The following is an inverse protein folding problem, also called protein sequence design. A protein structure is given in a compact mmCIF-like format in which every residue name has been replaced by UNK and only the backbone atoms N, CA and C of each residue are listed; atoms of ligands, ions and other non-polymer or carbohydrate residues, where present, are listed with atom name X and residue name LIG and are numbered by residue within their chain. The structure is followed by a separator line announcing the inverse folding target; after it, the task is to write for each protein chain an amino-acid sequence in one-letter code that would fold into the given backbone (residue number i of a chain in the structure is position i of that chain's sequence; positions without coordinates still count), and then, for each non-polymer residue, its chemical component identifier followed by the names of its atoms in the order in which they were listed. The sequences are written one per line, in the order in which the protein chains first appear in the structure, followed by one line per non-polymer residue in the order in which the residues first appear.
data_IF_941289957301
#
_entry.id   IF_941289957301
#
_cell.length_a   1.000
_cell.length_b   1.000
_cell.length_c   1.000
_cell.angle_alpha   90.00
_cell.angle_beta   90.00
_cell.angle_gamma   90.00
#
_symmetry.space_group_name_H-M   'P 1'
#
loop_
_entity.id
_entity.type
_entity.pdbx_description
1 polymer ?
#
# COMPACT_ATOMS: atom_id res chain seq x y z
N UNK A 1 -46.39 -15.86 61.68
CA UNK A 1 -45.93 -16.06 63.01
C UNK A 1 -44.28 -16.27 63.10
N UNK A 2 -43.55 -15.15 64.01
CA UNK A 2 -42.09 -15.53 64.33
C UNK A 2 -41.21 -15.87 63.61
N UNK A 3 -40.04 -15.37 63.39
CA UNK A 3 -38.66 -14.35 63.92
C UNK A 3 -37.71 -14.74 63.49
N UNK A 4 -36.50 -13.53 63.12
CA UNK A 4 -35.11 -13.46 63.68
C UNK A 4 -34.31 -14.42 62.82
N UNK A 5 -33.13 -14.28 62.47
CA UNK A 5 -32.02 -13.29 62.94
C UNK A 5 -30.54 -13.18 61.98
N UNK A 6 -29.92 -11.91 61.70
CA UNK A 6 -28.98 -11.55 61.63
C UNK A 6 -27.71 -12.07 60.47
N UNK A 7 -27.43 -11.47 60.05
CA UNK A 7 -26.67 -9.69 59.93
C UNK A 7 -24.93 -9.80 59.25
N UNK A 8 -24.77 -8.16 58.69
CA UNK A 8 -23.10 -7.79 58.40
C UNK A 8 -23.16 -7.44 57.08
N UNK A 9 -22.68 -6.92 56.45
CA UNK A 9 -22.87 -5.05 56.55
C UNK A 9 -21.05 -4.95 56.52
N UNK A 10 -20.71 -4.56 54.93
CA UNK A 10 -19.79 -3.62 55.17
C UNK A 10 -19.33 -2.69 53.55
N UNK A 11 -20.29 -1.97 53.63
CA UNK A 11 -19.87 -0.97 52.71
C UNK A 11 -18.62 0.03 52.97
N UNK A 12 -17.53 0.47 51.71
CA UNK A 12 -16.77 1.10 51.66
C UNK A 12 -16.90 2.46 50.35
N UNK A 13 -17.46 3.87 51.14
CA UNK A 13 -17.26 5.10 50.48
C UNK A 13 -16.10 5.41 50.83
N UNK A 14 -14.88 5.94 50.01
CA UNK A 14 -13.64 6.70 49.73
C UNK A 14 -14.06 7.75 49.06
N UNK A 15 -14.05 9.07 50.13
CA UNK A 15 -14.25 10.41 49.74
C UNK A 15 -12.62 11.15 49.71
N UNK A 16 -12.07 11.10 49.50
CA UNK A 16 -10.70 12.07 49.31
C UNK A 16 -11.28 13.50 48.39
N UNK A 17 -11.04 14.78 50.10
CA UNK A 17 -10.78 16.06 49.51
C UNK A 17 -9.26 16.05 49.51
N UNK A 18 -8.87 17.20 48.36
CA UNK A 18 -7.87 17.88 48.63
C UNK A 18 -7.99 19.50 48.06
N UNK A 19 -8.19 20.41 48.38
CA UNK A 19 -7.29 21.48 48.59
C UNK A 19 -6.30 22.26 47.80
N UNK A 20 -6.56 23.17 47.64
CA UNK A 20 -6.27 24.46 46.70
C UNK A 20 -4.91 24.97 46.90
N UNK A 21 -4.23 25.77 45.72
CA UNK A 21 -3.15 26.91 46.20
C UNK A 21 -2.63 27.09 45.39
N UNK A 22 -2.83 28.56 44.54
CA UNK A 22 -1.52 29.44 44.52
C UNK A 22 -0.40 29.23 43.22
N UNK A 23 -0.69 31.07 42.57
CA UNK A 23 0.10 31.20 41.65
C UNK A 23 1.23 31.23 42.10
N UNK A 24 2.54 31.40 41.29
CA UNK A 24 3.80 32.56 41.52
C UNK A 24 3.99 32.47 39.69
N UNK A 25 4.64 33.50 39.23
CA UNK A 25 5.29 34.33 38.77
C UNK A 25 7.12 33.56 38.47
N UNK A 26 7.20 33.10 37.47
CA UNK A 26 8.46 32.84 37.85
C UNK A 26 9.01 32.08 36.12
N UNK A 27 9.62 33.21 35.55
CA UNK A 27 10.52 32.94 34.15
C UNK A 27 11.14 32.02 34.18
N UNK A 28 10.62 30.80 33.53
CA UNK A 28 11.36 29.89 32.53
C UNK A 28 11.13 29.98 31.38
N UNK A 29 11.79 30.14 30.24
CA UNK A 29 11.47 29.43 29.09
C UNK A 29 11.56 27.66 29.10
N UNK A 30 10.44 27.09 29.35
CA UNK A 30 10.25 26.10 29.35
C UNK A 30 10.42 25.77 27.48
N UNK A 31 11.37 25.41 27.13
CA UNK A 31 11.53 24.45 25.69
C UNK A 31 10.21 23.57 26.13
N UNK A 32 9.37 23.90 24.99
CA UNK A 32 8.85 23.01 24.16
C UNK A 32 9.31 21.47 24.32
N UNK A 33 9.14 20.70 24.51
CA UNK A 33 9.53 19.33 24.84
C UNK A 33 8.42 18.89 23.34
N UNK A 34 8.73 19.78 22.19
CA UNK A 34 7.70 19.21 21.03
C UNK A 34 7.86 17.29 20.87
N UNK A 35 6.86 16.81 21.67
CA UNK A 35 6.01 15.79 21.01
C UNK A 35 6.99 15.00 19.97
N UNK A 36 8.05 14.39 20.38
CA UNK A 36 8.38 13.89 18.74
C UNK A 36 7.76 13.08 18.02
N UNK A 37 6.85 13.62 16.94
CA UNK A 37 5.72 13.06 16.57
C UNK A 37 6.26 11.94 15.94
N UNK A 38 5.32 11.28 16.30
CA UNK A 38 5.37 9.57 15.42
C UNK A 38 5.84 9.12 13.95
N UNK A 39 6.61 10.44 13.37
CA UNK A 39 6.82 10.20 11.92
C UNK A 39 6.09 10.11 11.21
N UNK A 40 6.44 10.11 9.50
CA UNK A 40 5.32 9.91 8.28
C UNK A 40 5.46 8.56 7.71
N UNK A 41 4.15 8.54 6.58
CA UNK A 41 4.09 7.10 6.08
C UNK A 41 3.98 7.70 4.55
N UNK A 42 4.04 7.19 3.62
CA UNK A 42 3.59 7.70 2.18
C UNK A 42 3.72 6.40 1.58
N UNK A 43 2.93 6.04 0.53
CA UNK A 43 2.84 5.04 -0.63
C UNK A 43 2.17 5.94 -1.71
N UNK A 44 3.26 5.61 -2.50
CA UNK A 44 3.02 6.44 -4.66
C UNK A 44 4.12 6.62 -5.27
N UNK A 45 4.17 6.66 -6.29
CA UNK A 45 5.19 7.08 -7.48
C UNK A 45 6.15 8.30 -7.03
N UNK A 46 7.25 7.68 -7.32
CA UNK A 46 8.63 8.56 -7.36
C UNK A 46 8.41 9.28 -8.25
N UNK A 47 8.74 10.97 -8.16
CA UNK A 47 7.88 11.70 -9.05
C UNK A 47 9.02 12.66 -9.46
N UNK A 48 10.40 13.19 -8.31
CA UNK A 48 11.02 14.01 -8.59
C UNK A 48 12.88 13.45 -7.58
N UNK A 49 13.97 14.10 -8.17
CA UNK A 49 14.67 13.85 -7.46
C UNK A 49 15.37 14.81 -7.03
N UNK A 50 16.93 14.91 -6.28
CA UNK A 50 17.52 15.71 -5.37
C UNK A 50 17.14 15.62 -3.83
N UNK A 51 15.92 15.55 -3.43
CA UNK A 51 15.34 14.61 -2.35
C UNK A 51 14.53 13.80 -3.18
N UNK A 52 14.13 12.67 -3.04
CA UNK A 52 12.68 11.67 -3.71
C UNK A 52 11.53 12.28 -3.01
N UNK A 53 10.48 12.82 -4.07
CA UNK A 53 9.10 13.61 -3.97
C UNK A 53 8.20 12.42 -4.40
N UNK A 54 7.62 11.88 -3.18
CA UNK A 54 6.59 11.18 -2.94
C UNK A 54 5.09 11.74 -2.50
N UNK A 55 4.19 11.78 -3.13
CA UNK A 55 2.89 12.34 -2.85
C UNK A 55 2.76 13.78 -2.96
N UNK A 56 3.99 14.29 -3.36
CA UNK A 56 4.30 15.88 -2.77
C UNK A 56 5.15 16.36 -1.97
N UNK A 57 5.41 15.46 -0.87
CA UNK A 57 5.96 15.40 0.34
C UNK A 57 7.59 15.10 -0.52
N UNK A 58 8.93 15.99 -0.39
CA UNK A 58 9.77 15.43 0.06
C UNK A 58 11.13 15.04 0.88
N UNK A 59 11.11 13.86 0.47
CA UNK A 59 12.22 12.76 1.41
C UNK A 59 13.46 12.68 1.11
N UNK A 60 14.25 13.29 2.30
CA UNK A 60 15.45 13.00 2.37
C UNK A 60 16.12 11.63 2.54
N UNK A 61 16.35 10.93 1.10
CA UNK A 61 16.70 9.48 1.59
C UNK A 61 18.42 8.95 1.87
N UNK A 62 18.77 10.31 1.82
CA UNK A 62 20.64 9.86 2.08
C UNK A 62 20.89 9.15 3.23
N UNK A 63 20.32 8.57 4.29
CA UNK A 63 20.30 7.68 5.59
C UNK A 63 19.19 6.54 5.48
N UNK A 64 18.42 6.21 4.52
CA UNK A 64 17.40 5.68 4.45
C UNK A 64 17.68 4.11 4.03
N UNK A 65 17.25 2.99 4.81
CA UNK A 65 17.45 1.70 4.23
C UNK A 65 16.00 1.30 2.87
N UNK A 66 16.81 1.03 1.83
CA UNK A 66 16.26 0.89 1.17
C UNK A 66 15.96 -0.90 0.76
N UNK A 67 14.71 -1.11 0.26
CA UNK A 67 14.27 -2.50 0.01
C UNK A 67 14.28 -2.76 -1.21
N UNK A 68 14.59 -3.39 -1.88
CA UNK A 68 13.27 -4.56 -3.06
C UNK A 68 12.23 -5.23 -2.30
N UNK A 69 11.91 -5.91 -3.30
CA UNK A 69 10.68 -7.03 -3.16
C UNK A 69 11.14 -7.86 -2.48
N UNK A 70 12.25 -8.53 -2.44
CA UNK A 70 12.69 -9.35 -1.81
C UNK A 70 13.41 -9.47 -0.58
N UNK A 71 12.91 -7.97 0.22
CA UNK A 71 13.50 -7.55 1.14
C UNK A 71 14.92 -7.51 1.41
N UNK A 72 15.48 -7.23 0.39
CA UNK A 72 17.07 -7.20 0.74
C UNK A 72 17.47 -5.71 -0.06
N UNK A 73 18.44 -5.30 0.91
CA UNK A 73 18.96 -4.17 1.32
C UNK A 73 19.38 -3.82 -0.22
N UNK A 74 19.18 -2.74 -0.76
CA UNK A 74 19.80 -2.25 -1.72
C UNK A 74 19.94 -0.99 -1.49
N UNK A 75 21.26 -0.21 -2.97
CA UNK A 75 21.87 1.20 -2.67
C UNK A 75 20.39 2.06 -3.17
N UNK A 76 20.50 2.77 -2.43
CA UNK A 76 19.46 4.22 -2.73
C UNK A 76 19.39 5.01 -4.21
N UNK A 77 20.60 4.38 -4.71
CA UNK A 77 20.87 4.57 -6.42
C UNK A 77 19.71 4.17 -7.59
N UNK A 78 19.23 2.47 -6.51
CA UNK A 78 18.11 1.82 -7.25
C UNK A 78 16.85 2.72 -7.76
N UNK A 79 16.75 3.80 -6.53
CA UNK A 79 15.47 4.16 -6.63
C UNK A 79 15.03 5.23 -8.08
N UNK A 80 14.50 4.87 -9.03
CA UNK A 80 14.39 5.80 -10.09
C UNK A 80 12.57 6.13 -10.32
N UNK A 81 12.46 7.33 -11.14
CA UNK A 81 10.94 7.68 -11.24
C UNK A 81 10.10 7.09 -11.82
N UNK A 82 9.06 7.50 -11.31
CA UNK A 82 7.82 5.96 -11.49
C UNK A 82 7.73 4.92 -10.82
N UNK A 83 8.74 4.75 -10.11
CA UNK A 83 8.53 3.62 -9.07
C UNK A 83 7.28 3.72 -7.81
N UNK A 84 7.00 2.99 -7.86
CA UNK A 84 5.97 2.59 -6.52
C UNK A 84 6.82 2.39 -5.65
N UNK A 85 6.64 3.16 -4.42
CA UNK A 85 7.43 2.90 -3.09
C UNK A 85 6.73 2.93 -2.06
N UNK A 86 6.50 2.36 -0.75
CA UNK A 86 6.05 2.56 0.21
C UNK A 86 7.61 3.13 1.20
N UNK A 87 7.07 4.19 1.75
CA UNK A 87 8.44 4.95 2.80
C UNK A 87 7.47 5.31 4.31
N UNK A 88 8.52 4.93 5.53
CA UNK A 88 8.62 5.38 6.49
C UNK A 88 9.60 7.15 7.06
N UNK A 89 9.05 7.87 7.25
CA UNK A 89 10.30 9.07 7.61
C UNK A 89 9.85 9.21 8.92
N UNK A 90 10.67 10.68 9.01
CA UNK A 90 10.36 11.34 10.46
C UNK A 90 9.08 12.61 10.28
N UNK A 91 8.59 13.52 11.60
CA UNK A 91 7.55 14.28 10.80
C UNK A 91 7.54 15.06 9.70
N UNK A 92 6.90 15.66 8.78
CA UNK A 92 6.89 16.73 7.97
C UNK A 92 6.83 17.42 8.45
N UNK A 93 7.60 18.21 7.90
CA UNK A 93 8.20 20.01 7.88
C UNK A 93 7.48 20.68 6.79
N UNK A 94 6.85 21.90 7.11
CA UNK A 94 6.88 22.67 5.80
C UNK A 94 7.31 23.58 6.29
N UNK A 95 8.60 23.68 4.99
CA UNK A 95 9.43 24.39 5.20
C UNK A 95 9.67 25.25 3.89
N UNK A 96 9.14 26.84 3.70
CA UNK A 96 9.47 27.29 2.90
C UNK A 96 7.96 27.27 2.26
N UNK A 97 7.89 26.93 0.79
CA UNK A 97 6.81 26.43 0.25
C UNK A 97 6.63 24.65 -0.11
N UNK A 98 7.18 23.95 0.49
CA UNK A 98 7.55 22.81 0.46
C UNK A 98 7.14 22.19 1.74
N UNK A 99 6.38 20.63 1.65
CA UNK A 99 6.78 19.48 2.79
C UNK A 99 8.22 18.82 2.66
N UNK A 100 8.67 18.67 3.91
CA UNK A 100 9.88 17.61 3.76
C UNK A 100 10.00 17.11 4.68
N UNK A 101 10.91 15.81 4.60
CA UNK A 101 10.53 14.71 6.17
C UNK A 101 12.03 14.10 5.62
N UNK A 102 12.79 13.44 6.50
CA UNK A 102 14.00 12.02 6.41
C UNK A 102 13.26 11.00 6.06
N UNK A 103 13.70 10.36 5.51
CA UNK A 103 13.30 9.01 5.00
C UNK A 103 14.45 7.92 5.92
N UNK A 104 13.77 6.76 6.23
CA UNK A 104 13.70 6.02 7.73
C UNK A 104 14.29 4.86 6.47
N UNK A 105 12.70 4.45 6.14
CA UNK A 105 12.31 2.77 5.51
C UNK A 105 12.24 3.08 4.31
N UNK A 106 12.45 2.65 3.01
CA UNK A 106 11.82 2.59 1.52
C UNK A 106 11.85 1.40 1.27
N UNK A 107 10.40 1.11 0.64
CA UNK A 107 10.32 -0.29 0.16
C UNK A 107 9.68 -0.42 -1.28
N UNK A 108 10.43 -0.67 -2.32
CA UNK A 108 10.24 -0.74 -3.57
C UNK A 108 9.30 -1.74 -4.06
N UNK A 109 7.99 -1.57 -4.52
CA UNK A 109 6.53 -2.11 -4.67
C UNK A 109 6.46 -2.07 -6.26
N UNK A 110 6.95 -3.40 -6.89
CA UNK A 110 6.50 -3.80 -8.49
C UNK A 110 4.92 -4.31 -8.47
N UNK A 111 4.41 -4.03 -9.26
CA UNK A 111 3.11 -4.42 -9.57
C UNK A 111 3.24 -5.27 -10.65
N UNK A 112 4.15 -6.07 -11.43
CA UNK A 112 4.49 -7.00 -11.65
C UNK A 112 5.40 -7.44 -11.65
N UNK A 113 6.53 -8.48 -11.80
CA UNK A 113 7.44 -9.00 -12.11
C UNK A 113 7.37 -10.43 -12.87
N UNK A 114 7.54 -10.11 -14.25
CA UNK A 114 7.28 -12.02 -14.88
C UNK A 114 7.80 -11.55 -16.58
N UNK A 115 7.63 -12.46 -17.27
CA UNK A 115 7.46 -12.54 -18.61
C UNK A 115 6.87 -11.66 -19.03
N UNK A 116 7.26 -11.28 -20.03
CA UNK A 116 6.06 -10.45 -21.26
C UNK A 116 5.70 -11.71 -22.55
N UNK A 117 4.44 -11.75 -22.37
CA UNK A 117 3.31 -12.33 -23.35
C UNK A 117 3.03 -11.53 -25.01
N UNK A 118 2.90 -10.58 -24.81
CA UNK A 118 2.98 -9.54 -25.80
C UNK A 118 3.29 -8.07 -25.68
N UNK A 119 3.36 -7.75 -26.74
CA UNK A 119 4.06 -5.90 -26.89
C UNK A 119 3.06 -5.69 -27.75
N UNK A 120 2.74 -4.65 -27.48
CA UNK A 120 1.75 -3.98 -28.28
C UNK A 120 2.50 -2.50 -28.35
N UNK A 121 1.35 -1.04 -29.11
CA UNK A 121 2.08 0.28 -29.25
C UNK A 121 1.86 0.53 -27.82
N UNK A 122 1.00 0.53 -27.16
CA UNK A 122 0.79 1.23 -25.38
C UNK A 122 0.40 0.45 -24.62
N UNK A 123 0.11 -0.49 -25.13
CA UNK A 123 -0.21 -1.87 -24.15
C UNK A 123 0.80 -3.02 -23.80
N UNK A 124 1.53 -3.23 -22.76
CA UNK A 124 2.01 -4.72 -22.87
C UNK A 124 1.66 -5.75 -21.65
N UNK A 125 1.42 -7.10 -22.36
CA UNK A 125 0.73 -8.03 -21.47
C UNK A 125 1.99 -8.82 -20.98
N UNK A 126 1.97 -8.35 -19.02
CA UNK A 126 2.88 -9.37 -18.63
C UNK A 126 1.97 -10.48 -17.80
N UNK A 127 2.43 -11.69 -18.12
CA UNK A 127 1.77 -12.88 -17.28
C UNK A 127 0.07 -12.71 -17.54
N UNK A 128 -0.67 -13.18 -18.27
CA UNK A 128 -1.88 -12.51 -18.65
C UNK A 128 -2.46 -11.24 -17.95
N UNK A 129 -1.40 -9.93 -17.86
CA UNK A 129 -1.75 -9.30 -17.10
C UNK A 129 -2.12 -8.19 -18.17
N UNK A 130 -2.47 -7.30 -18.54
CA UNK A 130 -2.80 -5.92 -19.74
C UNK A 130 -2.32 -4.75 -18.61
N UNK A 131 -1.15 -4.49 -19.37
CA UNK A 131 -0.54 -3.10 -18.83
C UNK A 131 -0.50 -2.20 -19.64
N UNK A 132 -1.36 -1.03 -19.10
CA UNK A 132 -1.84 0.74 -19.84
C UNK A 132 -0.49 0.93 -19.97
N UNK A 133 0.20 1.74 -21.13
CA UNK A 133 1.70 2.86 -21.37
C UNK A 133 1.18 3.81 -22.02
N UNK A 134 1.13 4.83 -20.68
CA UNK A 134 0.87 6.55 -21.48
C UNK A 134 2.14 6.99 -22.00
N UNK A 135 1.73 8.30 -21.78
CA UNK A 135 3.04 9.61 -21.93
C UNK A 135 3.67 9.58 -20.41
N UNK A 136 3.18 9.41 -19.43
CA UNK A 136 3.60 9.66 -17.96
C UNK A 136 3.97 8.27 -17.67
N UNK A 137 4.39 7.12 -18.36
CA UNK A 137 5.22 6.15 -17.49
C UNK A 137 6.90 6.29 -17.84
N UNK A 138 6.87 6.12 -16.82
CA UNK A 138 8.69 6.06 -17.43
C UNK A 138 8.97 4.75 -18.22
N UNK A 139 9.98 4.75 -18.88
CA UNK A 139 10.54 3.52 -19.46
C UNK A 139 11.90 3.65 -19.37
N UNK A 140 12.55 2.55 -18.60
CA UNK A 140 13.97 2.43 -18.33
C UNK A 140 15.11 2.56 -19.42
N UNK A 141 16.26 3.14 -19.47
CA UNK A 141 17.22 3.75 -20.20
C UNK A 141 17.83 2.72 -21.59
N UNK A 142 17.42 1.29 -20.65
CA UNK A 142 17.96 0.39 -21.48
C UNK A 142 16.85 -0.25 -22.39
N UNK A 143 15.82 0.95 -22.99
CA UNK A 143 14.46 0.49 -23.88
C UNK A 143 14.62 1.87 -24.29
N UNK A 144 15.58 2.20 -25.82
CA UNK A 144 15.83 3.44 -26.37
C UNK A 144 14.50 3.58 -27.46
N UNK A 145 13.52 2.80 -27.50
CA UNK A 145 12.46 2.74 -28.49
C UNK A 145 11.41 2.60 -27.48
N UNK A 146 11.08 2.78 -26.84
CA UNK A 146 10.18 2.27 -25.60
C UNK A 146 9.90 0.98 -25.32
N UNK A 147 8.70 0.60 -25.75
CA UNK A 147 7.89 -0.57 -25.71
C UNK A 147 8.54 -1.93 -26.76
N UNK A 148 8.89 -0.67 -28.05
CA UNK A 148 9.15 -1.35 -29.42
C UNK A 148 10.63 -1.80 -29.00
N UNK A 149 11.61 -1.39 -27.91
CA UNK A 149 12.30 -1.99 -27.20
C UNK A 149 12.46 -3.87 -26.86
N UNK A 150 11.58 -3.78 -26.66
CA UNK A 150 11.07 -5.04 -25.61
C UNK A 150 10.46 -6.46 -26.43
N UNK A 151 10.77 -8.00 -26.13
CA UNK A 151 10.06 -8.91 -27.22
C UNK A 151 9.44 -10.20 -26.40
N UNK A 152 8.06 -10.55 -26.34
CA UNK A 152 8.13 -11.48 -25.58
C UNK A 152 8.80 -12.55 -25.34
N UNK A 153 8.26 -13.33 -23.90
CA UNK A 153 9.63 -13.90 -23.31
C UNK A 153 10.67 -13.56 -22.85
N UNK A 154 10.64 -11.71 -23.11
CA UNK A 154 11.86 -11.11 -22.22
C UNK A 154 10.81 -10.82 -20.48
N UNK A 155 11.52 -10.55 -19.79
CA UNK A 155 11.63 -10.41 -18.50
C UNK A 155 11.03 -8.78 -18.06
N UNK A 156 10.64 -8.46 -17.02
CA UNK A 156 10.30 -7.37 -17.12
C UNK A 156 9.57 -6.89 -15.90
N UNK A 157 10.41 -5.80 -14.71
CA UNK A 157 9.08 -5.37 -13.70
C UNK A 157 8.37 -3.74 -14.27
N UNK A 158 7.21 -4.16 -13.92
CA UNK A 158 6.78 -3.33 -14.00
C UNK A 158 5.85 -2.55 -12.50
N UNK A 159 5.91 -0.90 -12.17
CA UNK A 159 5.53 -0.50 -11.19
C UNK A 159 4.50 0.19 -12.01
N UNK A 160 3.09 0.41 -10.81
CA UNK A 160 1.92 1.35 -10.94
C UNK A 160 0.80 0.58 -10.06
N UNK A 161 0.06 0.51 -10.32
CA UNK A 161 -1.44 0.37 -9.77
C UNK A 161 -2.57 -0.49 -11.04
N UNK A 162 -3.22 -1.63 -9.95
CA UNK A 162 -3.86 -2.61 -10.79
C UNK A 162 -5.23 -1.33 -10.22
N UNK A 163 -6.21 -1.26 -11.87
CA UNK A 163 -7.28 -1.08 -11.84
C UNK A 163 -8.47 -2.18 -11.81
N UNK A 164 -8.75 -2.88 -10.54
CA UNK A 164 -9.94 -4.27 -10.77
C UNK A 164 -10.95 -3.75 -11.25
N UNK A 165 -11.08 -2.62 -11.09
CA UNK A 165 -12.80 -2.63 -12.17
C UNK A 165 -12.70 -2.79 -13.74
N UNK A 166 -11.38 -2.58 -14.38
CA UNK A 166 -10.85 -2.77 -15.93
C UNK A 166 -10.43 -3.86 -16.09
N UNK A 167 -9.42 -4.53 -14.55
CA UNK A 167 -9.24 -5.26 -14.68
C UNK A 167 -7.75 -5.90 -15.47
N UNK A 168 -7.22 -4.06 -15.12
CA UNK A 168 -5.51 -3.46 -15.85
C UNK A 168 -4.95 -2.83 -15.19
N UNK A 169 -3.74 -3.04 -15.89
CA UNK A 169 -2.95 -2.64 -14.33
C UNK A 169 -2.27 -0.41 -15.49
N UNK A 170 -1.82 -0.20 -14.34
CA UNK A 170 -1.76 1.23 -15.49
C UNK A 170 -0.50 1.42 -14.77
N UNK A 171 0.67 1.53 -15.54
CA UNK A 171 1.96 1.70 -15.79
C UNK A 171 2.64 3.01 -15.04
N UNK A 172 3.16 3.27 -14.14
CA UNK A 172 3.66 4.79 -13.63
C UNK A 172 5.73 4.44 -13.89
N UNK A 173 5.82 3.26 -14.30
CA UNK A 173 7.34 2.23 -14.55
C UNK A 173 7.45 1.37 -15.00
N UNK A 174 8.29 1.08 -16.26
CA UNK A 174 8.73 -0.21 -16.40
C UNK A 174 10.17 -0.49 -16.90
N UNK A 175 10.75 -1.53 -16.74
CA UNK A 175 12.23 -1.60 -16.68
C UNK A 175 12.05 -3.08 -16.87
N UNK A 176 13.06 -3.22 -17.82
CA UNK A 176 13.83 -4.61 -18.98
C UNK A 176 14.90 -5.23 -17.41
N UNK A 177 14.15 -6.23 -17.14
CA UNK A 177 15.25 -7.32 -16.49
C UNK A 177 16.08 -8.09 -16.93
N UNK A 178 17.67 -7.59 -17.21
CA UNK A 178 18.07 -8.28 -18.44
C UNK A 178 19.23 -9.23 -17.07
N UNK A 179 18.90 -10.54 -17.62
CA UNK A 179 19.87 -11.69 -17.12
C UNK A 179 19.04 -13.27 -17.06
N UNK A 180 19.02 -13.99 -15.83
CA UNK A 180 19.02 -14.89 -15.50
C UNK A 180 16.90 -14.97 -15.24
N UNK A 181 15.97 -16.10 -15.45
CA UNK A 181 14.98 -16.19 -15.12
C UNK A 181 14.86 -16.00 -14.10
N UNK A 182 13.85 -14.99 -13.37
CA UNK A 182 13.95 -14.72 -11.68
C UNK A 182 13.25 -15.67 -11.45
N UNK A 183 13.76 -15.88 -9.62
CA UNK A 183 13.43 -17.33 -9.00
C UNK A 183 11.96 -17.17 -8.58
N UNK A 184 10.88 -16.50 -8.53
CA UNK A 184 9.55 -15.98 -8.78
C UNK A 184 9.43 -15.04 -9.60
N UNK A 185 8.33 -14.91 -9.71
CA UNK A 185 7.27 -13.56 -10.43
C UNK A 185 6.41 -13.44 -9.32
N UNK A 186 6.07 -11.71 -9.62
CA UNK A 186 5.42 -11.09 -8.54
C UNK A 186 3.98 -10.35 -8.83
N UNK A 187 2.62 -10.73 -8.67
CA UNK A 187 1.43 -10.10 -8.78
C UNK A 187 0.87 -9.37 -7.35
N UNK A 188 0.66 -8.11 -8.07
CA UNK A 188 0.30 -7.15 -6.93
C UNK A 188 -1.01 -6.87 -7.08
N UNK A 189 -2.01 -6.36 -6.11
CA UNK A 189 -3.25 -5.69 -6.67
C UNK A 189 -4.34 -6.60 -5.46
N UNK A 190 -5.60 -6.11 -6.15
CA UNK A 190 -6.92 -6.40 -5.47
C UNK A 190 -7.02 -8.20 -5.07
N UNK A 191 -7.33 -8.51 -4.50
CA UNK A 191 -7.56 -10.39 -3.59
C UNK A 191 -9.03 -10.24 -4.37
N UNK A 192 -9.58 -11.27 -5.21
CA UNK A 192 -10.61 -11.51 -5.48
C UNK A 192 -11.12 -12.79 -5.93
N UNK A 193 -12.22 -13.03 -5.52
CA UNK A 193 -12.29 -15.02 -5.91
C UNK A 193 -11.77 -15.95 -4.38
N UNK A 194 -11.56 -15.53 -3.73
CA UNK A 194 -10.92 -15.59 -2.44
C UNK A 194 -11.44 -17.18 -1.88
N UNK A 195 -11.24 -18.16 -2.50
CA UNK A 195 -11.78 -19.39 -1.94
C UNK A 195 -10.96 -20.53 -0.59
N UNK A 196 -10.92 -19.94 0.50
CA UNK A 196 -10.42 -20.44 1.61
C UNK A 196 -9.93 -21.53 1.92
N UNK A 197 -11.08 -22.29 1.74
CA UNK A 197 -11.58 -23.78 1.70
C UNK A 197 -10.68 -25.02 0.51
N UNK A 198 -10.35 -24.08 -1.05
CA UNK A 198 -9.32 -25.24 -2.27
C UNK A 198 -8.15 -24.42 -1.54
N UNK A 199 -7.58 -23.33 -0.80
CA UNK A 199 -6.74 -22.97 -1.10
C UNK A 199 -6.63 -22.09 -2.18
N UNK A 200 -7.20 -21.13 -2.61
CA UNK A 200 -7.58 -20.26 -4.20
C UNK A 200 -7.75 -18.63 -3.77
N UNK A 201 -7.31 -18.21 -5.08
CA UNK A 201 -7.66 -16.28 -4.74
C UNK A 201 -7.15 -16.08 -6.54
N UNK A 202 -7.56 -15.22 -6.71
CA UNK A 202 -7.38 -14.43 -8.26
C UNK A 202 -6.78 -12.87 -7.57
N UNK A 203 -5.74 -12.28 -8.55
CA UNK A 203 -5.42 -11.03 -8.67
C UNK A 203 -5.25 -10.75 -9.69
N UNK A 204 -5.84 -9.81 -10.39
CA UNK A 204 -6.05 -9.99 -12.03
C UNK A 204 -6.37 -10.39 -12.39
N UNK A 205 -5.84 -11.07 -13.87
CA UNK A 205 -6.11 -12.28 -14.36
C UNK A 205 -5.85 -13.90 -14.02
N UNK A 206 -4.59 -13.58 -13.14
CA UNK A 206 -4.38 -14.60 -12.29
C UNK A 206 -4.59 -15.03 -11.16
N UNK A 207 -4.99 -16.80 -11.21
CA UNK A 207 -5.40 -17.90 -10.47
C UNK A 207 -4.30 -18.24 -9.80
N UNK A 208 -4.38 -18.18 -8.25
CA UNK A 208 -3.24 -18.42 -7.61
C UNK A 208 -3.41 -19.37 -6.72
N UNK A 209 -3.34 -21.19 -6.46
CA UNK A 209 -3.53 -21.52 -5.58
C UNK A 209 -2.42 -21.37 -4.35
N UNK A 210 -2.87 -21.69 -3.71
CA UNK A 210 -1.52 -21.40 -2.08
C UNK A 210 -2.00 -22.55 -0.93
N UNK A 211 -0.76 -23.10 -0.25
CA UNK A 211 -1.09 -23.83 0.63
C UNK A 211 -0.35 -23.55 2.04
N UNK A 212 -0.22 -21.93 2.39
CA UNK A 212 -0.05 -21.61 3.89
C UNK A 212 -1.05 -22.29 4.50
N UNK A 213 -0.51 -22.63 5.56
CA UNK A 213 -1.40 -23.35 6.58
C UNK A 213 -2.79 -22.80 7.39
N UNK A 214 -2.98 -22.98 8.45
CA UNK A 214 -4.32 -22.18 8.90
C UNK A 214 -3.83 -20.64 9.54
N UNK A 215 -2.27 -20.20 8.74
CA UNK A 215 -2.24 -18.56 8.77
C UNK A 215 -2.69 -18.05 7.67
N UNK A 216 -3.62 -18.20 7.49
CA UNK A 216 -4.47 -17.42 6.34
C UNK A 216 -5.13 -15.59 7.17
N UNK A 217 -4.20 -15.13 7.99
CA UNK A 217 -4.78 -13.66 9.31
C UNK A 217 -4.88 -12.80 7.85
N UNK A 218 -6.25 -12.22 7.52
CA UNK A 218 -6.35 -11.48 7.00
C UNK A 218 -6.88 -11.16 5.36
N UNK A 219 -6.50 -12.27 4.66
CA UNK A 219 -6.53 -12.34 3.40
C UNK A 219 -8.70 -12.17 3.24
N UNK A 220 -9.00 -11.45 2.51
CA UNK A 220 -10.17 -11.10 2.27
C UNK A 220 -10.48 -10.54 1.07
N UNK A 221 -11.51 -10.47 0.41
CA UNK A 221 -11.63 -9.94 -1.03
C UNK A 221 -12.11 -8.44 -0.94
N UNK A 222 -10.85 -7.63 -1.52
CA UNK A 222 -11.15 -6.46 -1.59
C UNK A 222 -9.95 -6.11 -1.16
N UNK A 223 -8.95 -7.09 0.08
CA UNK A 223 -7.34 -5.94 0.20
C UNK A 223 -6.93 -6.15 -0.85
N UNK A 224 -5.56 -5.66 -0.35
CA UNK A 224 -4.33 -5.79 -1.88
C UNK A 224 -3.45 -6.50 -0.94
N UNK A 225 -2.56 -6.88 -1.82
CA UNK A 225 -1.62 -8.10 -1.81
C UNK A 225 -0.35 -7.81 -2.60
N UNK A 226 0.72 -8.45 -2.20
CA UNK A 226 1.94 -8.91 -3.36
C UNK A 226 1.83 -10.38 -3.29
N UNK A 227 1.78 -11.02 -4.11
CA UNK A 227 1.73 -12.71 -4.05
C UNK A 227 3.50 -12.91 -5.28
N UNK A 228 3.71 -13.25 -4.47
CA UNK A 228 4.91 -14.15 -4.86
C UNK A 228 4.78 -15.66 -5.47
N UNK A 229 4.71 -15.42 -7.10
CA UNK A 229 4.80 -17.10 -7.43
C UNK A 229 5.77 -17.70 -8.10
N UNK A 230 5.73 -19.34 -8.13
CA UNK A 230 6.73 -19.91 -9.19
C UNK A 230 6.60 -19.55 -10.66
N UNK A 231 7.97 -19.16 -10.68
CA UNK A 231 8.56 -19.33 -12.20
C UNK A 231 7.84 -20.46 -13.49
N UNK A 232 6.98 -21.76 -12.66
CA UNK A 232 6.44 -22.72 -13.63
C UNK A 232 4.73 -23.12 -13.21
N UNK A 233 4.32 -22.72 -14.21
CA UNK A 233 2.80 -22.87 -13.92
C UNK A 233 2.40 -24.24 -13.50
N UNK A 234 1.58 -23.97 -12.35
CA UNK A 234 0.98 -25.70 -11.81
C UNK A 234 0.14 -25.88 -12.32
N UNK A 235 -0.14 -26.56 -13.48
CA UNK A 235 -1.63 -27.56 -13.91
C UNK A 235 -1.72 -28.84 -12.92
N UNK A 236 -2.81 -27.95 -12.16
CA UNK A 236 -3.62 -29.35 -11.48
C UNK A 236 -3.79 -30.42 -11.87
N UNK A 237 -3.46 -31.78 -11.74
CA UNK A 237 -3.63 -33.12 -12.16
C UNK A 237 -5.36 -33.64 -11.80
N UNK A 238 -5.73 -32.80 -12.95
CA UNK A 238 -7.72 -33.25 -13.16
C UNK A 238 -8.54 -32.35 -14.56
N UNK A 239 -7.78 -33.75 -15.51
CA UNK A 239 -8.66 -34.49 -16.57
C UNK A 239 -9.15 -32.76 -17.70
N UNK A 240 -8.96 -33.18 -18.65
CA UNK A 240 -9.70 -32.73 -20.09
C UNK A 240 -8.97 -31.46 -20.48
N UNK A 241 -7.56 -30.73 -19.83
CA UNK A 241 -6.87 -29.36 -20.47
C UNK A 241 -7.59 -28.17 -20.75
N UNK A 242 -8.84 -27.83 -20.09
CA UNK A 242 -10.03 -26.81 -20.11
C UNK A 242 -9.43 -26.21 -19.05
N UNK A 243 -8.74 -26.86 -17.96
CA UNK A 243 -8.79 -25.77 -16.93
C UNK A 243 -7.52 -24.84 -16.93
N UNK A 244 -7.94 -23.71 -16.41
CA UNK A 244 -7.35 -22.66 -16.72
C UNK A 244 -5.92 -22.63 -15.92
N UNK A 245 -4.86 -21.95 -16.61
CA UNK A 245 -3.28 -22.17 -15.94
C UNK A 245 -3.61 -21.53 -14.18
N UNK A 246 -3.11 -22.50 -13.54
CA UNK A 246 -2.85 -21.75 -12.35
C UNK A 246 -1.26 -21.33 -11.46
N UNK A 247 -1.08 -20.48 -10.77
CA UNK A 247 0.21 -20.18 -10.32
C UNK A 247 0.23 -21.15 -8.87
N UNK A 248 1.30 -21.62 -8.40
CA UNK A 248 1.92 -22.01 -7.25
C UNK A 248 1.79 -20.78 -6.26
N UNK A 249 1.27 -19.90 -5.67
CA UNK A 249 1.81 -19.38 -4.29
C UNK A 249 2.87 -19.74 -3.76
N UNK A 250 3.95 -19.09 -3.33
CA UNK A 250 4.94 -19.04 -2.60
C UNK A 250 4.75 -18.41 -1.21
N UNK A 251 4.42 -17.03 -1.40
CA UNK A 251 4.58 -15.52 -0.37
C UNK A 251 3.49 -15.28 -0.83
N UNK A 252 2.44 -15.01 0.10
CA UNK A 252 1.48 -13.59 0.01
C UNK A 252 1.52 -12.55 1.34
N UNK A 253 1.74 -11.24 1.01
CA UNK A 253 1.67 -10.24 1.72
C UNK A 253 0.60 -9.10 1.71
N UNK A 254 0.23 -9.16 2.53
CA UNK A 254 -0.62 -8.13 2.56
C UNK A 254 -0.22 -6.45 2.42
N UNK A 255 -0.86 -5.65 1.51
CA UNK A 255 -0.87 -4.39 2.04
C UNK A 255 -0.99 -3.98 3.06
N UNK A 256 -0.19 -3.20 3.98
CA UNK A 256 -0.82 -3.07 5.54
C UNK A 256 0.32 -2.06 5.68
N UNK A 257 0.59 -0.73 6.08
CA UNK A 257 1.37 -0.16 6.21
C UNK A 257 2.06 -0.74 7.62
N UNK A 258 3.35 -1.01 7.14
CA UNK A 258 4.73 -0.97 8.40
C UNK A 258 4.50 -0.76 9.61
N UNK A 259 3.83 0.64 9.82
CA UNK A 259 3.93 0.85 10.81
C UNK A 259 2.13 1.00 11.27
N UNK A 260 2.71 1.29 13.28
CA UNK A 260 1.10 1.46 13.27
C UNK A 260 0.46 2.79 13.43
N UNK A 261 1.00 3.58 14.07
CA UNK A 261 0.21 5.06 14.24
C UNK A 261 1.30 6.02 13.65
N UNK A 262 0.63 7.11 13.05
CA UNK A 262 1.45 8.37 12.48
C UNK A 262 0.84 9.49 12.02
N UNK A 263 1.93 10.44 12.50
CA UNK A 263 1.02 11.93 12.84
C UNK A 263 0.48 12.36 11.44
N UNK A 264 1.30 11.46 10.43
CA UNK A 264 1.31 12.00 9.13
C UNK A 264 0.59 10.55 8.30
N UNK A 265 -0.12 10.20 7.11
CA UNK A 265 0.15 9.11 6.38
C UNK A 265 0.03 9.78 4.47
N UNK A 266 0.20 9.58 4.30
CA UNK A 266 0.14 9.75 2.26
C UNK A 266 0.31 8.39 1.76
N UNK A 267 -1.22 8.36 1.06
CA UNK A 267 -1.28 7.36 0.07
C UNK A 267 -1.89 7.46 -1.53
N UNK A 268 -0.65 7.26 -2.55
CA UNK A 268 -1.29 7.09 -3.99
C UNK A 268 -2.07 5.63 -4.25
N UNK A 269 -3.13 5.69 -4.55
CA UNK A 269 -3.63 4.31 -5.11
C UNK A 269 -5.18 4.61 -5.24
N UNK A 270 -5.14 2.93 -5.90
CA UNK A 270 -6.47 2.42 -6.50
C UNK A 270 -7.55 2.51 -5.27
N UNK A 271 -8.98 3.10 -5.48
CA UNK A 271 -10.05 2.51 -4.73
C UNK A 271 -10.82 1.55 -4.72
N UNK A 272 -10.17 0.88 -3.32
CA UNK A 272 -10.68 -1.23 -3.45
C UNK A 272 -11.96 -1.56 -3.07
N UNK A 273 -12.67 -0.88 -2.17
CA UNK A 273 -13.72 -0.44 -1.80
C UNK A 273 -14.58 0.91 -1.58
N UNK A 274 -15.65 0.87 -2.13
CA UNK A 274 -16.54 1.65 -1.54
C UNK A 274 -17.59 0.79 -0.52
N UNK A 275 -17.28 0.80 0.61
CA UNK A 275 -18.00 0.33 1.83
C UNK A 275 -18.53 1.29 2.16
N UNK A 276 -19.25 2.33 1.56
CA UNK A 276 -19.48 3.49 2.01
C UNK A 276 -21.27 3.47 1.95
N UNK A 277 -21.34 2.46 2.93
CA UNK A 277 -22.86 2.54 4.22
C UNK A 277 -22.38 3.45 4.56
N UNK A 278 -23.72 3.99 5.22
CA UNK A 278 -23.92 5.60 6.33
C UNK A 278 -22.69 5.75 7.47
N UNK A 279 -21.23 4.96 6.87
CA UNK A 279 -20.49 5.01 7.88
C UNK A 279 -19.39 6.00 7.07
N UNK A 280 -19.07 6.32 5.94
CA UNK A 280 -18.10 7.03 5.61
C UNK A 280 -16.62 6.81 5.78
N UNK A 281 -16.48 5.52 5.28
CA UNK A 281 -14.88 4.61 5.35
C UNK A 281 -15.28 3.84 3.95
N UNK A 282 -13.74 4.27 3.55
CA UNK A 282 -13.45 4.10 2.01
C UNK A 282 -11.96 2.86 1.91
N UNK A 283 -11.58 2.29 0.94
CA UNK A 283 -10.89 1.24 0.77
C UNK A 283 -9.76 1.82 -0.15
N UNK A 284 -8.34 2.37 0.27
CA UNK A 284 -7.53 2.53 -1.08
C UNK A 284 -6.55 2.07 -1.00
N UNK A 285 -5.50 1.17 -2.19
CA UNK A 285 -5.19 -0.02 -1.89
C UNK A 285 -4.95 -1.10 -0.74
N UNK A 286 -6.97 -1.40 -0.66
CA UNK A 286 -6.95 -2.22 0.79
C UNK A 286 -6.96 -1.70 2.28
N UNK A 287 -6.14 -0.09 1.92
CA UNK A 287 -5.93 0.49 3.52
C UNK A 287 -7.33 1.14 3.78
N UNK A 288 -7.92 0.61 5.07
CA UNK A 288 -8.87 1.82 5.50
C UNK A 288 -8.82 2.98 5.15
N UNK A 289 -9.73 3.78 5.26
CA UNK A 289 -9.51 4.98 5.25
C UNK A 289 -11.21 6.05 5.42
N UNK A 290 -11.18 6.76 6.84
CA UNK A 290 -12.24 7.28 7.61
C UNK A 290 -11.86 8.64 6.92
N UNK A 291 -13.35 9.06 6.44
CA UNK A 291 -13.75 10.05 5.89
C UNK A 291 -14.37 11.01 6.41
N UNK A 292 -15.14 10.40 8.05
CA UNK A 292 -16.39 11.32 8.74
C UNK A 292 -15.41 12.29 9.12
N UNK A 293 -14.31 12.76 9.29
CA UNK A 293 -13.73 13.57 9.98
C UNK A 293 -13.77 14.82 9.00
N UNK A 294 -14.20 14.69 7.64
CA UNK A 294 -13.85 16.00 6.41
C UNK A 294 -14.95 15.79 5.64
N UNK A 295 -15.46 16.75 5.32
CA UNK A 295 -16.16 17.06 3.86
C UNK A 295 -15.28 16.63 2.41
N UNK A 296 -15.48 15.55 2.09
CA UNK A 296 -14.69 14.89 0.81
C UNK A 296 -15.81 15.28 -0.40
N UNK A 297 -15.16 16.07 -1.07
CA UNK A 297 -16.09 16.74 -2.16
C UNK A 297 -16.01 15.67 -3.60
N UNK A 298 -14.68 15.01 -3.59
CA UNK A 298 -14.67 13.79 -4.43
C UNK A 298 -15.36 12.66 -4.25
N UNK A 299 -15.85 12.15 -3.16
CA UNK A 299 -15.90 10.75 -2.46
C UNK A 299 -17.60 9.57 -3.27
N UNK A 300 -18.27 11.50 -3.49
CA UNK A 300 -19.48 11.20 -4.20
C UNK A 300 -19.34 10.57 -5.85
N UNK A 301 -18.88 11.13 -6.42
CA UNK A 301 -18.29 10.77 -7.55
C UNK A 301 -17.24 8.68 -7.88
N UNK A 302 -16.77 8.71 -6.01
CA UNK A 302 -16.16 7.51 -6.51
C UNK A 302 -16.39 6.56 -6.82
N UNK A 303 -15.54 5.96 -7.40
CA UNK A 303 -15.55 4.38 -8.29
C UNK A 303 -14.96 3.66 -7.49
N UNK A 304 -14.93 2.02 -7.28
CA UNK A 304 -13.80 1.25 -7.39
C UNK A 304 -12.95 1.04 -8.31
N UNK A 305 -11.75 0.90 -8.10
CA UNK A 305 -10.59 1.53 -9.27
C UNK A 305 -10.67 2.93 -9.74
N UNK A 306 -11.13 3.77 -8.82
CA UNK A 306 -10.63 5.18 -9.45
C UNK A 306 -9.26 5.60 -8.56
N UNK A 307 -8.19 6.25 -9.21
CA UNK A 307 -7.15 6.61 -8.52
C UNK A 307 -7.45 7.78 -7.98
N UNK A 308 -6.51 7.88 -6.90
CA UNK A 308 -7.08 8.95 -5.21
C UNK A 308 -5.63 8.98 -4.63
N UNK A 309 -5.56 10.26 -4.21
CA UNK A 309 -4.36 10.79 -3.31
C UNK A 309 -5.25 10.99 -2.21
N UNK A 310 -4.72 10.00 -0.63
CA UNK A 310 -5.29 10.65 0.48
C UNK A 310 -4.10 10.84 1.07
N UNK A 311 -4.84 12.32 1.98
CA UNK A 311 -3.77 12.71 3.19
C UNK A 311 -4.63 12.46 4.34
N UNK A 312 -3.83 12.17 6.02
CA UNK A 312 -4.03 12.61 7.11
C UNK A 312 -3.24 11.94 8.27
N UNK A 313 -3.91 11.19 9.46
CA UNK A 313 -3.37 10.42 10.46
C UNK A 313 -3.41 8.93 10.10
N UNK A 314 -2.56 8.33 9.97
CA UNK A 314 -2.59 6.64 10.33
C UNK A 314 -3.04 6.45 12.11
N UNK A 315 -4.06 5.56 12.21
CA UNK A 315 -4.24 5.56 13.87
C UNK A 315 -4.58 3.87 13.37
N UNK A 316 -4.19 3.25 14.56
CA UNK A 316 -4.61 1.37 14.19
C UNK A 316 -4.79 0.91 12.17
N UNK A 317 -3.69 0.91 11.66
CA UNK A 317 -3.61 0.52 10.38
C UNK A 317 -5.51 1.43 9.57
N UNK A 318 -5.66 2.39 10.01
CA UNK A 318 -7.40 3.07 9.66
C UNK A 318 -6.32 4.66 8.82
N UNK A 319 -6.24 5.11 8.09
CA UNK A 319 -5.85 6.36 7.57
C UNK A 319 -7.27 6.99 8.28
N UNK A 320 -6.95 8.18 9.28
CA UNK A 320 -8.26 9.08 9.57
C UNK A 320 -7.62 10.53 8.84
N UNK A 321 -8.83 10.38 7.73
CA UNK A 321 -8.30 10.99 6.34
C UNK A 321 -9.14 12.52 6.66
N UNK A 322 -7.91 13.83 6.07
CA UNK A 322 -8.27 15.17 6.21
C UNK A 322 -8.13 15.75 4.80
N UNK A 323 -7.80 14.87 3.68
CA UNK A 323 -7.60 15.32 2.28
C UNK A 323 -7.96 14.01 1.53
N UNK A 324 -8.83 13.86 0.66
CA UNK A 324 -9.22 13.30 -0.64
C UNK A 324 -8.98 14.25 -1.46
N UNK A 325 -8.31 13.53 -2.41
CA UNK A 325 -8.16 14.27 -4.13
C UNK A 325 -8.12 13.58 -5.30
N UNK A 326 -9.29 13.49 -6.06
CA UNK A 326 -8.82 12.33 -7.01
C UNK A 326 -7.26 12.56 -7.91
N UNK A 327 -6.36 11.56 -8.21
CA UNK A 327 -5.46 11.54 -8.55
C UNK A 327 -5.77 12.05 -9.91
N UNK A 328 -5.19 12.44 -11.14
CA UNK A 328 -5.49 13.03 -12.24
C UNK A 328 -5.31 11.93 -13.13
N UNK A 329 -5.89 11.16 -13.96
CA UNK A 329 -6.11 10.13 -14.53
C UNK A 329 -4.36 10.77 -15.68
N UNK A 330 -3.75 9.62 -15.82
CA UNK A 330 -2.61 9.30 -16.07
C UNK A 330 -2.91 8.93 -17.43
#
# INVERSE_FOLDING_TARGET
MNKLISAALLAAILSLSACGGGGSSGSDTQAGVSSGGTGSFSNGPVTSFGSIVVNGIHFDQTSATVRDTDGQTVSSASIKLGMVVELTGSTVEHVGSRDQAQARDISLVPALVGPIDRVGTDTLVVMGQTVLVSGATHVDESLPQGLASLSANEFVTVYGFHDARRDVYVATRIERRAGAVPDHYVVHGVIQDLDPINGRCRIGQQTISYQWGTDVIGLANGRVASAKVSTVLYSPASADGSSPAVWQGQVMTLDQPSVSDRDQASVDGVVTSLSLDTAGVIAVNGLAVDTRQMVCSVCGGLSVGDRVQVEGRLVNNVIVANKVSAAAAN
#
